data_IF_340258197616
#
_entry.id   IF_340258197616
#
_cell.length_a   1.000
_cell.length_b   1.000
_cell.length_c   1.000
_cell.angle_alpha   90.00
_cell.angle_beta   90.00
_cell.angle_gamma   90.00
#
_symmetry.space_group_name_H-M   'P 1'
#
loop_
_entity.id
_entity.type
_entity.pdbx_description
1 polymer ?
#
# COMPACT_ATOMS: atom_id res chain seq x y z
N UNK A 1 -18.94 -11.20 7.08
CA UNK A 1 -19.01 -10.01 6.62
C UNK A 1 -17.88 -9.24 5.93
N UNK A 2 -18.15 -8.49 4.96
CA UNK A 2 -16.77 -7.86 3.93
C UNK A 2 -16.71 -6.38 3.99
N UNK A 3 -16.46 -5.77 4.49
CA UNK A 3 -16.06 -4.33 3.72
C UNK A 3 -15.28 -4.61 2.73
N UNK A 4 -15.57 -3.58 1.44
CA UNK A 4 -14.84 -3.39 0.22
C UNK A 4 -14.17 -1.77 0.45
N UNK A 5 -13.36 -1.31 0.05
CA UNK A 5 -12.79 0.50 0.18
C UNK A 5 -12.30 0.40 -1.42
N UNK A 6 -12.70 1.27 -2.13
CA UNK A 6 -12.50 1.47 -3.33
C UNK A 6 -11.44 2.64 -3.19
N UNK A 7 -10.78 2.90 -3.73
CA UNK A 7 -9.72 4.08 -3.97
C UNK A 7 -10.35 5.33 -5.53
N UNK A 8 -10.70 6.08 -5.61
CA UNK A 8 -11.31 7.22 -6.55
C UNK A 8 -10.15 7.17 -7.68
N UNK A 9 -10.79 6.84 -9.00
CA UNK A 9 -9.93 7.22 -10.53
C UNK A 9 -9.32 7.75 -9.92
N UNK A 10 -7.46 7.68 -10.48
CA UNK A 10 -6.12 7.78 -10.27
C UNK A 10 -5.70 8.46 -9.09
N UNK A 11 -6.28 7.87 -8.07
CA UNK A 11 -5.65 8.78 -7.02
C UNK A 11 -4.25 7.33 -6.57
N UNK A 12 -4.26 5.75 -6.88
CA UNK A 12 -2.87 5.30 -6.80
C UNK A 12 -2.06 5.51 -7.66
N UNK A 13 -0.64 5.31 -7.62
CA UNK A 13 0.06 5.45 -8.39
C UNK A 13 1.18 4.91 -8.21
N UNK A 14 2.23 4.49 -9.35
CA UNK A 14 3.08 3.74 -9.28
C UNK A 14 4.52 3.81 -8.24
N UNK A 15 4.86 5.25 -8.09
CA UNK A 15 5.55 6.17 -7.41
C UNK A 15 5.74 6.21 -5.84
N UNK A 16 4.15 5.72 -5.60
CA UNK A 16 3.60 5.68 -3.93
C UNK A 16 3.92 4.80 -3.10
N UNK A 17 4.86 5.00 -2.14
CA UNK A 17 5.41 3.89 -1.38
C UNK A 17 4.83 4.11 0.35
N UNK A 18 4.64 3.24 1.02
CA UNK A 18 4.69 3.21 2.49
C UNK A 18 6.24 2.66 2.60
N UNK A 19 6.42 3.10 4.07
CA UNK A 19 8.13 3.19 4.84
C UNK A 19 7.75 1.58 5.76
N UNK A 20 9.04 0.99 5.11
CA UNK A 20 9.17 -0.73 5.41
C UNK A 20 9.95 -0.45 6.48
N UNK A 21 10.07 -0.95 7.83
CA UNK A 21 10.71 -0.26 8.89
C UNK A 21 12.10 -2.08 8.51
N UNK A 22 11.20 -3.04 8.08
CA UNK A 22 12.54 -3.96 8.51
C UNK A 22 12.80 -3.91 7.14
N UNK A 23 14.45 -3.81 6.97
CA UNK A 23 14.81 -4.43 5.54
C UNK A 23 14.92 -5.76 5.08
N UNK A 24 14.90 -6.31 5.52
CA UNK A 24 14.58 -7.45 5.02
C UNK A 24 13.48 -8.04 4.51
N UNK A 25 12.33 -7.38 5.00
CA UNK A 25 10.68 -7.54 4.12
C UNK A 25 10.55 -6.38 3.36
N UNK A 26 11.28 -5.20 3.19
CA UNK A 26 11.65 -4.05 1.85
C UNK A 26 12.34 -4.52 0.54
N UNK A 27 13.07 -5.45 1.14
CA UNK A 27 14.10 -6.12 0.48
C UNK A 27 13.42 -7.25 -0.42
N UNK A 28 12.69 -7.99 0.12
CA UNK A 28 11.79 -8.94 -0.71
C UNK A 28 10.48 -8.26 -1.10
N UNK A 29 9.65 -7.17 -0.75
CA UNK A 29 8.76 -6.49 -1.19
C UNK A 29 8.73 -5.99 -2.78
N UNK A 30 9.74 -4.88 -2.78
CA UNK A 30 10.19 -4.19 -3.64
C UNK A 30 10.36 -4.77 -5.29
N UNK A 31 10.98 -5.95 -5.31
CA UNK A 31 10.87 -6.18 -6.33
C UNK A 31 9.29 -7.00 -6.61
N UNK A 32 8.27 -7.36 -5.98
CA UNK A 32 7.34 -7.85 -6.18
C UNK A 32 6.03 -7.32 -6.53
N UNK A 33 6.61 -6.02 -6.46
CA UNK A 33 5.68 -4.44 -6.73
C UNK A 33 5.95 -4.13 -7.94
N UNK A 34 6.76 -4.13 -8.66
CA UNK A 34 6.85 -3.39 -10.19
C UNK A 34 6.08 -4.29 -11.04
N UNK A 35 5.35 -3.32 -11.84
CA UNK A 35 4.38 -4.06 -12.97
C UNK A 35 2.91 -4.93 -12.78
N UNK A 36 3.31 -4.57 -11.37
CA UNK A 36 1.21 -4.93 -10.81
C UNK A 36 0.21 -4.31 -10.54
N UNK A 37 -0.96 -4.79 -10.72
CA UNK A 37 -2.19 -3.37 -10.77
C UNK A 37 -1.70 -3.19 -9.28
N UNK A 38 -2.26 -1.56 -9.04
CA UNK A 38 -1.68 -0.18 -8.65
C UNK A 38 -1.99 -0.73 -6.88
N UNK A 39 -3.75 -1.09 -6.63
CA UNK A 39 -4.19 -1.68 -5.74
C UNK A 39 -3.68 -3.14 -4.89
N UNK A 40 -3.00 -3.99 -6.04
CA UNK A 40 -2.11 -5.19 -4.97
C UNK A 40 -1.28 -4.27 -4.65
N UNK A 41 0.10 -3.55 -5.71
CA UNK A 41 0.89 -3.08 -5.04
C UNK A 41 1.22 -2.55 -3.79
N UNK A 42 -0.23 -1.74 -3.52
CA UNK A 42 -0.89 -1.19 -2.04
C UNK A 42 -1.24 -1.52 -1.44
N UNK A 43 -1.70 -2.99 -1.37
CA UNK A 43 -2.03 -4.05 -0.03
C UNK A 43 -0.55 -4.77 -0.01
N UNK A 44 0.39 -4.72 -0.85
CA UNK A 44 1.87 -5.40 -0.80
C UNK A 44 2.97 -4.36 0.38
N UNK A 45 2.43 -3.38 -0.29
CA UNK A 45 2.66 -1.79 1.10
C UNK A 45 2.53 -2.06 2.36
N UNK A 46 1.01 -1.94 2.41
CA UNK A 46 0.16 -2.30 3.46
C UNK A 46 0.85 -3.11 4.71
N UNK A 47 0.42 -4.35 3.65
CA UNK A 47 1.48 -5.94 4.25
C UNK A 47 2.31 -5.79 4.80
N UNK A 48 3.62 -5.15 4.53
CA UNK A 48 5.16 -5.14 4.54
C UNK A 48 5.32 -4.03 5.72
N UNK A 49 4.45 -2.66 5.89
CA UNK A 49 4.65 -1.49 6.84
C UNK A 49 3.94 -1.95 8.10
N UNK A 50 2.98 -2.41 8.18
CA UNK A 50 1.79 -2.45 9.06
C UNK A 50 1.67 -3.74 9.92
N UNK A 51 1.86 -5.26 9.10
CA UNK A 51 0.91 -6.39 9.09
C UNK A 51 -0.06 -6.71 8.57
N UNK A 52 -0.89 -5.55 8.45
CA UNK A 52 -2.09 -5.91 7.65
C UNK A 52 -2.36 -6.50 6.53
N UNK A 53 -3.04 -7.59 6.89
CA UNK A 53 -3.98 -8.54 5.88
C UNK A 53 -4.91 -7.87 5.22
N UNK A 54 -5.00 -7.52 3.65
CA UNK A 54 -6.47 -7.52 2.86
C UNK A 54 -6.43 -8.19 1.40
N UNK A 55 -7.44 -8.27 1.01
CA UNK A 55 -7.31 -9.08 -0.35
C UNK A 55 -7.58 -7.84 -1.36
N UNK A 56 -6.30 -7.22 -2.29
CA UNK A 56 -6.98 -6.40 -3.01
C UNK A 56 -8.18 -6.70 -4.18
N UNK A 57 -8.47 -5.88 -4.98
CA UNK A 57 -9.83 -5.83 -6.23
C UNK A 57 -9.47 -6.28 -7.41
N UNK A 58 -8.13 -6.28 -7.88
CA UNK A 58 -7.79 -6.47 -9.11
C UNK A 58 -7.93 -7.78 -9.40
N UNK A 59 -7.97 -8.86 -8.61
CA UNK A 59 -8.58 -10.13 -8.46
C UNK A 59 -9.89 -10.59 -9.17
N UNK A 60 -10.55 -9.73 -8.90
CA UNK A 60 -12.13 -9.87 -8.91
C UNK A 60 -12.76 -9.50 -10.26
N UNK A 61 -12.21 -9.19 -11.19
CA UNK A 61 -12.80 -8.47 -12.27
C UNK A 61 -13.55 -7.69 -12.38
N UNK A 62 -12.83 -6.63 -11.45
CA UNK A 62 -13.34 -5.55 -11.63
C UNK A 62 -12.58 -3.87 -11.99
N UNK A 63 -12.73 -3.22 -12.70
CA UNK A 63 -12.16 -2.39 -12.81
C UNK A 63 -11.88 -1.16 -11.73
N UNK A 64 -12.56 -0.93 -10.75
CA UNK A 64 -12.18 -0.33 -9.59
C UNK A 64 -10.91 -0.57 -8.82
N UNK A 65 -9.99 0.23 -8.66
CA UNK A 65 -8.84 -0.36 -7.93
C UNK A 65 -9.40 -0.08 -6.10
N UNK A 66 -8.98 -1.25 -5.56
CA UNK A 66 -9.15 -0.90 -3.71
C UNK A 66 -8.98 -2.20 -3.56
N UNK A 67 -9.34 -2.74 -1.71
CA UNK A 67 -9.10 -4.32 -1.35
C UNK A 67 -10.46 -4.54 -0.67
N UNK A 68 -10.49 -5.27 -0.27
CA UNK A 68 -11.73 -5.56 0.65
C UNK A 68 -10.95 -6.69 2.07
N UNK A 69 -11.56 -6.16 3.18
CA UNK A 69 -11.19 -6.86 4.45
C UNK A 69 -12.32 -7.12 5.44
N UNK A 70 -12.06 -8.69 6.18
CA UNK A 70 -12.99 -9.13 6.59
C UNK A 70 -13.76 -8.48 8.22
N UNK A 71 -14.55 -8.27 8.50
CA UNK A 71 -14.88 -7.74 9.59
C UNK A 71 -15.74 -8.75 10.78
N UNK A 72 -14.55 -9.56 10.92
CA UNK A 72 -14.76 -10.55 12.14
C UNK A 72 -13.68 -10.19 13.24
N UNK A 73 -13.19 -9.31 13.58
CA UNK A 73 -12.41 -9.09 14.77
C UNK A 73 -13.64 -8.76 15.83
N UNK A 74 -13.63 -9.61 16.64
CA UNK A 74 -14.41 -9.54 17.65
C UNK A 74 -13.92 -8.35 18.96
N UNK A 75 -12.65 -8.50 19.27
CA UNK A 75 -11.89 -7.34 20.03
C UNK A 75 -12.50 -6.35 19.44
N UNK A 76 -12.93 -5.35 19.69
CA UNK A 76 -13.71 -3.85 19.32
C UNK A 76 -12.47 -3.08 19.64
N UNK A 77 -11.28 -3.47 20.25
CA UNK A 77 -9.76 -2.57 20.46
C UNK A 77 -9.03 -2.90 19.46
N UNK A 78 -8.81 -4.09 19.13
CA UNK A 78 -8.04 -4.27 17.99
C UNK A 78 -8.79 -4.11 16.56
N UNK A 79 -10.13 -4.47 16.49
CA UNK A 79 -10.89 -3.79 15.26
C UNK A 79 -10.36 -2.37 15.20
N UNK A 80 -10.73 -1.36 16.08
CA UNK A 80 -10.70 0.14 15.64
C UNK A 80 -8.76 0.57 15.66
N UNK A 81 -7.88 -0.35 16.25
CA UNK A 81 -6.52 -0.13 15.95
C UNK A 81 -6.41 -0.26 14.50
N UNK A 82 -6.82 -1.87 13.99
CA UNK A 82 -7.08 -2.27 12.32
C UNK A 82 -7.23 -0.77 12.11
N UNK A 83 -8.40 -0.70 12.02
CA UNK A 83 -9.16 0.28 11.08
C UNK A 83 -8.27 2.00 10.59
N UNK A 84 -7.63 2.19 12.27
CA UNK A 84 -6.91 3.28 12.24
C UNK A 84 -5.86 3.20 11.62
N UNK A 85 -4.85 2.13 11.59
CA UNK A 85 -3.48 1.56 10.79
C UNK A 85 -4.31 1.47 9.69
N UNK A 86 -4.86 1.22 8.88
CA UNK A 86 -5.14 1.51 7.40
C UNK A 86 -5.54 2.42 6.76
N UNK A 87 -6.43 3.36 7.79
CA UNK A 87 -6.93 4.73 7.59
C UNK A 87 -5.40 5.50 6.98
N UNK A 88 -4.35 5.50 8.36
CA UNK A 88 -3.23 6.20 8.21
C UNK A 88 -2.31 5.29 6.83
N UNK A 89 -2.35 4.02 6.45
CA UNK A 89 -1.77 4.09 6.33
C UNK A 89 -1.92 4.39 4.66
N UNK A 90 -3.40 4.74 4.28
CA UNK A 90 -4.24 5.27 2.46
C UNK A 90 -3.00 6.81 2.88
N UNK A 91 -3.37 7.35 4.10
CA UNK A 91 -3.32 8.58 3.97
C UNK A 91 -1.50 8.94 3.51
N UNK A 92 -0.81 8.23 4.37
CA UNK A 92 0.30 7.98 4.20
C UNK A 92 1.29 7.87 2.62
N UNK A 93 0.01 6.51 1.94
CA UNK A 93 0.80 6.23 1.16
C UNK A 93 0.17 7.20 -0.44
N UNK A 94 -1.13 7.68 0.05
CA UNK A 94 -1.17 8.59 -0.92
C UNK A 94 -0.52 10.24 -1.07
N UNK A 95 -0.29 10.72 0.30
CA UNK A 95 0.58 10.97 0.41
C UNK A 95 1.96 11.09 0.04
N UNK A 96 2.46 10.44 -0.38
CA UNK A 96 4.05 9.92 -0.71
C UNK A 96 4.41 10.59 -2.12
N UNK A 97 5.77 11.18 -2.01
CA UNK A 97 6.44 12.46 -2.67
C UNK A 97 7.32 11.01 -4.08
N UNK A 98 7.72 11.21 -4.82
CA UNK A 98 8.97 10.94 -5.54
C UNK A 98 10.48 11.11 -4.47
N UNK A 99 11.08 10.55 -4.00
CA UNK A 99 12.31 11.02 -3.83
C UNK A 99 12.91 10.98 -5.17
N UNK A 100 13.15 12.15 -5.87
CA UNK A 100 14.04 12.21 -7.00
C UNK A 100 15.59 12.32 -6.08
N UNK A 101 16.05 11.37 -6.49
CA UNK A 101 17.77 11.52 -6.41
C UNK A 101 18.24 12.16 -7.20
N UNK A 102 18.67 13.99 -7.19
CA UNK A 102 19.67 14.62 -8.09
C UNK A 102 20.58 14.24 -7.84
N UNK A 103 21.13 12.78 -8.99
CA UNK A 103 22.37 12.23 -9.05
C UNK A 103 23.07 13.78 -9.42
N UNK A 104 24.17 14.56 -8.64
CA UNK A 104 24.72 15.82 -9.92
C UNK A 104 25.95 14.52 -10.44
N UNK A 105 25.54 14.72 -11.55
CA UNK A 105 27.21 14.47 -12.49
C UNK A 105 28.32 15.35 -12.51
N UNK A 106 29.13 15.17 -11.09
CA UNK A 106 29.98 16.71 -11.40
C UNK A 106 31.14 15.64 -11.82
N UNK A 107 31.76 16.29 -12.91
CA UNK A 107 33.34 15.53 -13.44
C UNK A 107 33.57 15.13 -14.94
N UNK A 108 33.29 16.01 -15.92
CA UNK A 108 33.47 15.80 -16.77
C UNK A 108 33.81 17.52 -17.90
N UNK A 109 34.55 18.12 -16.88
CA UNK A 109 35.52 19.09 -17.92
C UNK A 109 37.10 18.83 -17.45
#
# INVERSE_FOLDING_TARGET
MYATVVFKPNELKSHQTLQIENQAVKEYIEPLVKDIALDKRFVYYLLAATGVYVVPLSGFNLDLPGFRMTLLEVDDEKYRTTLKTIASAIKQYLESKNQIITMCISGLN
#
